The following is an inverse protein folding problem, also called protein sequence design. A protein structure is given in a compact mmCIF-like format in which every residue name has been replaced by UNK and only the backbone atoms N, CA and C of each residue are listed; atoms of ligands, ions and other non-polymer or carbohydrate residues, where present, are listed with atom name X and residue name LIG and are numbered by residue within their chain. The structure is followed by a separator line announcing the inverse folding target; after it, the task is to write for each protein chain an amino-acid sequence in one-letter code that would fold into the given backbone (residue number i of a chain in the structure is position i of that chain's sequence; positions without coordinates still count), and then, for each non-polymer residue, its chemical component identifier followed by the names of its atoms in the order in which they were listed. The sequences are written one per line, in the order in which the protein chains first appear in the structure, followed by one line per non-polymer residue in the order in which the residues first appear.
data_IF_105107294309
#
_entry.id   IF_105107294309
#
_cell.length_a   1.000
_cell.length_b   1.000
_cell.length_c   1.000
_cell.angle_alpha   90.00
_cell.angle_beta   90.00
_cell.angle_gamma   90.00
#
_symmetry.space_group_name_H-M   'P 1'
#
loop_
_entity.id
_entity.type
_entity.pdbx_description
1 polymer ?
#
# COMPACT_ATOMS: atom_id res chain seq x y z
N UNK A 1 51.77 4.88 -9.15
CA UNK A 1 51.98 5.11 -10.78
C UNK A 1 52.07 6.50 -10.51
N UNK A 2 52.86 7.60 -10.84
CA UNK A 2 53.99 6.87 -11.68
C UNK A 2 55.57 8.39 -11.56
N UNK A 3 56.61 8.00 -11.24
CA UNK A 3 58.06 9.10 -12.08
C UNK A 3 57.59 10.65 -11.33
N UNK A 4 58.47 10.73 -11.04
CA UNK A 4 59.97 10.31 -10.62
C UNK A 4 61.02 11.72 -11.61
N UNK A 5 61.55 12.35 -10.60
CA UNK A 5 62.68 13.37 -11.66
C UNK A 5 63.60 13.61 -10.70
N UNK A 6 64.69 13.19 -10.92
CA UNK A 6 66.06 13.60 -10.21
C UNK A 6 66.65 14.29 -10.95
N UNK A 7 67.30 15.82 -10.62
CA UNK A 7 68.43 16.60 -11.00
C UNK A 7 69.24 16.73 -10.42
N UNK A 8 70.66 16.20 -10.85
CA UNK A 8 72.21 16.24 -10.01
C UNK A 8 72.78 17.40 -10.63
N UNK A 9 73.11 18.10 -9.90
CA UNK A 9 74.22 18.89 -10.45
C UNK A 9 75.49 19.51 -9.49
N UNK A 10 76.55 18.71 -9.76
CA UNK A 10 77.88 18.87 -9.69
C UNK A 10 78.33 20.17 -8.99
N UNK A 11 79.08 19.75 -7.83
CA UNK A 11 79.72 21.26 -7.14
C UNK A 11 81.11 21.74 -8.15
N UNK A 12 82.01 22.87 -7.39
CA UNK A 12 82.96 23.17 -7.39
C UNK A 12 83.59 22.84 -6.08
N UNK A 13 84.67 22.19 -6.25
CA UNK A 13 85.83 22.33 -5.21
C UNK A 13 86.70 23.06 -5.00
N UNK A 14 86.79 24.24 -4.07
CA UNK A 14 87.49 25.06 -3.56
C UNK A 14 88.21 24.79 -2.30
N UNK A 15 89.36 24.35 -2.70
CA UNK A 15 90.31 24.48 -1.15
C UNK A 15 90.86 25.36 -0.57
N UNK A 16 90.23 26.21 0.76
CA UNK A 16 90.60 26.87 1.27
C UNK A 16 91.43 26.71 2.90
N UNK A 17 92.60 27.42 3.51
CA UNK A 17 93.35 26.70 4.39
C UNK A 17 92.95 27.13 5.54
N UNK A 18 92.78 26.03 6.49
CA UNK A 18 92.55 25.17 7.99
C UNK A 18 92.79 26.33 8.75
N UNK A 19 92.43 27.28 8.93
CA UNK A 19 92.55 28.37 9.98
C UNK A 19 91.78 27.95 11.30
N UNK A 20 92.32 27.73 12.60
CA UNK A 20 91.68 27.04 13.74
C UNK A 20 90.68 27.93 13.66
N UNK A 21 89.62 27.31 13.82
CA UNK A 21 88.31 28.19 13.96
C UNK A 21 87.67 27.83 15.61
N UNK A 22 88.67 28.63 16.27
CA UNK A 22 87.80 29.77 17.57
C UNK A 22 86.28 29.78 17.81
N UNK A 23 85.71 29.10 17.77
CA UNK A 23 84.64 29.31 17.72
C UNK A 23 84.20 30.29 18.64
N UNK A 24 84.39 31.33 18.14
CA UNK A 24 83.69 32.65 19.34
C UNK A 24 82.44 33.11 18.11
N UNK A 25 81.36 32.36 18.95
CA UNK A 25 80.05 32.74 17.83
C UNK A 25 78.99 31.74 18.43
N UNK A 26 77.79 32.11 19.01
CA UNK A 26 76.30 32.03 19.85
C UNK A 26 76.22 30.61 19.13
N UNK A 27 76.81 29.59 19.13
CA UNK A 27 76.48 28.25 18.65
C UNK A 27 75.80 27.55 19.46
N UNK A 28 75.58 28.19 21.22
CA UNK A 28 74.46 27.67 22.34
C UNK A 28 72.79 28.12 21.88
N UNK A 29 72.93 29.06 21.22
CA UNK A 29 71.50 29.89 21.03
C UNK A 29 71.15 29.49 19.74
N UNK A 30 71.97 28.78 18.83
CA UNK A 30 71.57 28.59 17.70
C UNK A 30 71.32 27.11 18.11
N UNK A 31 71.49 26.57 18.74
CA UNK A 31 71.18 24.78 19.45
C UNK A 31 69.37 25.04 20.04
N UNK A 32 69.64 26.20 20.96
CA UNK A 32 68.50 26.24 21.53
C UNK A 32 67.48 27.20 20.84
N UNK A 33 67.74 27.61 19.91
CA UNK A 33 66.85 27.96 19.09
C UNK A 33 65.90 27.00 18.32
N UNK A 34 67.15 26.15 17.51
CA UNK A 34 66.43 24.61 16.72
C UNK A 34 65.78 23.95 17.76
N UNK A 35 66.00 24.22 18.78
CA UNK A 35 65.05 22.84 19.35
C UNK A 35 63.84 23.73 19.90
N UNK A 36 63.72 25.34 20.10
CA UNK A 36 62.44 25.71 20.06
C UNK A 36 62.06 25.23 18.65
N UNK A 37 62.29 25.65 17.89
CA UNK A 37 61.38 25.67 16.38
C UNK A 37 61.22 24.65 15.89
N UNK A 38 61.85 23.20 16.41
CA UNK A 38 61.34 21.84 16.57
C UNK A 38 60.28 21.92 17.11
N UNK A 39 60.32 21.57 18.63
CA UNK A 39 59.09 21.94 19.48
C UNK A 39 57.97 22.83 19.35
N UNK A 40 58.22 23.94 18.32
CA UNK A 40 56.87 24.83 17.55
C UNK A 40 56.28 23.88 17.02
N UNK A 41 57.14 23.64 16.07
CA UNK A 41 56.39 22.80 14.95
C UNK A 41 56.12 21.14 15.05
N UNK A 42 56.63 20.59 16.26
CA UNK A 42 55.55 19.67 17.15
C UNK A 42 54.47 20.23 17.56
N UNK A 43 54.35 21.03 18.20
CA UNK A 43 52.53 21.35 18.37
C UNK A 43 52.19 22.05 17.99
N UNK A 44 52.34 22.81 16.32
CA UNK A 44 52.21 22.88 15.01
C UNK A 44 51.01 21.69 14.34
N UNK A 45 51.96 20.93 14.37
CA UNK A 45 51.64 19.69 13.87
C UNK A 45 50.49 19.19 14.53
N UNK A 46 50.39 19.19 15.71
CA UNK A 46 49.33 18.38 17.23
C UNK A 46 48.55 18.88 16.65
N UNK A 47 48.22 20.19 16.63
CA UNK A 47 46.94 21.56 16.23
C UNK A 47 46.43 21.32 15.07
N UNK A 48 47.39 21.04 14.16
CA UNK A 48 46.94 20.72 13.05
C UNK A 48 46.18 19.30 12.46
N UNK A 49 46.21 18.55 13.43
CA UNK A 49 45.68 17.12 13.65
C UNK A 49 44.76 16.72 14.31
N UNK A 50 44.46 17.77 15.26
CA UNK A 50 43.22 17.96 16.04
C UNK A 50 42.18 18.90 15.45
N UNK A 51 42.36 19.86 14.57
CA UNK A 51 41.87 20.50 13.76
C UNK A 51 40.93 19.66 12.39
N UNK A 52 41.78 18.55 11.82
CA UNK A 52 41.72 17.68 10.99
C UNK A 52 40.32 16.63 11.39
N UNK A 53 40.65 16.78 13.03
CA UNK A 53 39.74 15.69 13.60
C UNK A 53 38.45 16.33 13.63
N UNK A 54 38.64 17.74 14.35
CA UNK A 54 37.19 18.35 14.90
C UNK A 54 36.54 18.32 13.24
N UNK A 55 37.14 18.97 12.14
CA UNK A 55 36.17 18.75 11.10
C UNK A 55 35.94 18.01 10.55
N UNK A 56 36.55 16.84 10.20
CA UNK A 56 35.90 15.45 10.52
C UNK A 56 34.80 15.07 11.24
N UNK A 57 34.58 15.49 12.44
CA UNK A 57 33.83 14.95 13.11
C UNK A 57 32.68 15.88 12.90
N UNK A 58 32.51 17.37 13.00
CA UNK A 58 31.72 18.21 12.29
C UNK A 58 30.47 17.81 10.90
N UNK A 59 31.43 17.26 10.04
CA UNK A 59 31.18 16.36 9.06
C UNK A 59 30.16 15.55 9.16
N UNK A 60 30.82 14.53 9.87
CA UNK A 60 30.14 13.26 10.53
C UNK A 60 28.76 13.91 11.53
N UNK A 61 28.43 14.70 12.10
CA UNK A 61 27.87 15.09 12.79
C UNK A 61 26.45 15.86 11.78
N UNK A 62 26.73 16.34 11.02
CA UNK A 62 26.35 17.05 10.21
C UNK A 62 25.55 16.09 9.11
N UNK A 63 25.83 15.50 8.75
CA UNK A 63 25.55 14.26 7.65
C UNK A 63 24.51 13.36 8.63
N UNK A 64 24.77 13.32 10.00
CA UNK A 64 23.88 11.82 10.67
C UNK A 64 22.28 13.31 11.17
N UNK A 65 23.04 14.76 11.34
CA UNK A 65 21.69 15.08 11.66
C UNK A 65 20.52 15.32 10.63
N UNK A 66 21.34 15.46 9.49
CA UNK A 66 20.10 15.16 7.90
C UNK A 66 19.44 13.85 8.05
N UNK A 67 20.20 13.28 7.85
CA UNK A 67 19.81 11.77 8.76
C UNK A 67 18.71 11.79 9.63
N UNK A 68 18.75 12.20 10.76
CA UNK A 68 17.55 12.26 11.58
C UNK A 68 16.57 13.14 11.33
N UNK A 69 16.96 13.87 10.58
CA UNK A 69 15.51 14.96 10.09
C UNK A 69 14.94 13.88 8.76
N UNK A 70 15.73 13.62 8.41
CA UNK A 70 14.98 12.89 7.19
C UNK A 70 14.41 11.67 7.47
N UNK A 71 14.65 10.80 8.46
CA UNK A 71 13.78 10.03 9.20
C UNK A 71 12.72 10.09 9.83
N UNK A 72 12.46 11.36 10.72
CA UNK A 72 11.88 12.21 11.28
C UNK A 72 10.62 12.55 10.10
N UNK A 73 10.73 12.93 9.18
CA UNK A 73 9.80 13.28 8.05
C UNK A 73 9.09 11.99 7.39
N UNK A 74 10.09 10.97 7.09
CA UNK A 74 9.51 10.18 6.82
C UNK A 74 8.34 9.33 8.07
N UNK A 75 8.53 8.79 9.10
CA UNK A 75 7.93 8.87 9.93
C UNK A 75 6.24 10.01 10.14
N UNK A 76 6.83 10.69 10.04
CA UNK A 76 5.32 11.76 10.04
C UNK A 76 4.31 11.40 8.94
N UNK A 77 4.66 11.69 7.87
CA UNK A 77 4.18 10.95 6.24
C UNK A 77 3.51 9.29 7.04
N UNK A 78 4.56 8.40 7.24
CA UNK A 78 3.35 6.77 7.55
C UNK A 78 2.88 7.11 8.71
N UNK A 79 2.58 8.18 9.55
CA UNK A 79 1.52 8.22 10.85
C UNK A 79 0.72 9.07 9.98
N UNK A 80 0.54 10.10 9.15
CA UNK A 80 -0.43 10.79 8.39
C UNK A 80 -1.43 9.54 7.42
N UNK A 81 -0.45 8.59 7.14
CA UNK A 81 -1.12 7.66 6.06
C UNK A 81 -1.79 6.77 7.32
N UNK A 82 -1.10 6.39 8.51
CA UNK A 82 -1.59 5.57 9.50
C UNK A 82 -3.12 6.27 9.75
N UNK A 83 -3.49 7.39 10.02
CA UNK A 83 -4.46 8.44 10.26
C UNK A 83 -5.61 8.20 9.46
N UNK A 84 -4.66 8.37 8.14
CA UNK A 84 -5.73 8.29 6.76
C UNK A 84 -6.34 6.86 6.87
N UNK A 85 -5.50 5.88 6.82
CA UNK A 85 -6.15 4.59 6.55
C UNK A 85 -6.67 4.06 7.78
N UNK A 86 -6.96 4.56 8.96
CA UNK A 86 -7.48 4.03 10.35
C UNK A 86 -9.31 5.06 9.79
N UNK A 87 -9.18 6.15 9.53
CA UNK A 87 -10.40 6.61 9.36
C UNK A 87 -11.25 5.90 8.05
N UNK A 88 -10.64 6.00 7.14
CA UNK A 88 -11.31 5.07 5.78
C UNK A 88 -11.82 3.57 6.28
N UNK A 89 -10.89 3.10 7.29
CA UNK A 89 -11.54 1.81 7.86
C UNK A 89 -13.04 2.21 8.51
N UNK A 90 -13.14 3.23 9.84
CA UNK A 90 -14.17 3.68 10.43
C UNK A 90 -15.45 3.96 9.50
N UNK A 91 -15.20 4.33 8.39
CA UNK A 91 -16.07 4.90 7.49
C UNK A 91 -16.75 3.43 6.80
N UNK A 92 -16.03 2.21 6.45
CA UNK A 92 -16.49 1.10 6.01
C UNK A 92 -17.17 0.45 6.67
N UNK A 93 -16.72 0.85 7.95
CA UNK A 93 -17.58 -0.29 9.10
C UNK A 93 -18.72 0.35 9.56
N UNK A 94 -18.32 1.47 9.31
CA UNK A 94 -20.07 2.34 9.89
C UNK A 94 -21.22 1.87 8.69
N UNK A 95 -20.66 1.92 7.48
CA UNK A 95 -21.47 1.52 5.81
C UNK A 95 -22.14 0.49 5.71
N UNK A 96 -21.07 -0.81 6.53
CA UNK A 96 -21.29 -2.29 6.80
C UNK A 96 -22.50 -2.15 7.82
N UNK A 97 -22.72 -1.53 8.85
CA UNK A 97 -23.29 -1.53 9.68
C UNK A 97 -25.04 -0.61 9.42
N UNK A 98 -24.68 0.25 8.53
CA UNK A 98 -26.22 0.87 8.12
C UNK A 98 -26.51 0.08 7.13
N UNK A 99 -25.68 -0.93 6.25
CA UNK A 99 -25.92 -2.06 4.93
C UNK A 99 -26.69 -3.36 5.45
N UNK A 100 -26.33 -3.54 7.43
CA UNK A 100 -27.12 -4.33 8.21
C UNK A 100 -28.04 -4.16 8.66
N UNK A 101 -28.40 -3.39 8.75
CA UNK A 101 -29.45 -2.29 9.26
C UNK A 101 -30.55 -2.49 8.48
N UNK A 102 -30.38 -2.08 6.86
CA UNK A 102 -31.32 -2.10 5.86
C UNK A 102 -31.66 -3.40 5.74
N UNK A 103 -30.67 -5.03 5.49
CA UNK A 103 -30.99 -5.94 5.11
C UNK A 103 -31.87 -6.20 6.13
N UNK A 104 -32.07 -5.78 7.25
CA UNK A 104 -32.56 -6.34 8.40
C UNK A 104 -33.93 -5.75 8.06
N UNK A 105 -34.14 -4.62 8.18
CA UNK A 105 -35.40 -3.90 7.46
C UNK A 105 -36.06 -4.29 6.39
N UNK A 106 -35.59 -4.79 5.46
CA UNK A 106 -36.18 -5.26 4.16
C UNK A 106 -36.79 -6.94 4.33
N UNK A 107 -35.59 -7.75 5.02
CA UNK A 107 -36.08 -9.01 5.69
C UNK A 107 -37.03 -9.29 6.28
N UNK A 108 -37.35 -8.39 7.12
CA UNK A 108 -38.63 -8.32 8.07
C UNK A 108 -39.76 -7.50 7.69
N UNK A 109 -39.65 -6.90 6.22
CA UNK A 109 -40.83 -6.22 5.38
C UNK A 109 -41.21 -7.63 4.18
N UNK A 110 -40.20 -8.39 3.65
CA UNK A 110 -40.29 -9.46 2.73
C UNK A 110 -40.91 -9.83 4.03
N UNK A 111 -40.68 -10.64 4.81
CA UNK A 111 -41.25 -11.67 5.87
C UNK A 111 -42.92 -10.86 6.41
N UNK A 112 -43.05 -9.95 6.74
CA UNK A 112 -44.67 -9.28 7.08
C UNK A 112 -45.21 -9.12 5.31
N UNK A 113 -45.07 -9.02 4.40
CA UNK A 113 -45.61 -8.75 3.00
C UNK A 113 -45.96 -10.13 2.68
N UNK A 114 -44.61 -11.73 3.09
CA UNK A 114 -45.72 -12.79 2.24
C UNK A 114 -46.20 -13.36 3.48
N UNK A 115 -46.37 -13.23 5.27
CA UNK A 115 -47.55 -13.40 5.42
C UNK A 115 -48.34 -12.69 5.47
N UNK A 116 -48.69 -11.67 5.00
CA UNK A 116 -49.69 -11.04 4.37
C UNK A 116 -50.27 -11.54 3.21
N UNK A 117 -49.28 -12.09 2.35
CA UNK A 117 -50.11 -12.53 1.05
C UNK A 117 -50.95 -13.67 1.08
N UNK A 118 -50.00 -14.60 1.91
CA UNK A 118 -50.32 -16.11 2.61
C UNK A 118 -51.66 -15.58 3.03
N UNK A 119 -52.27 -14.85 4.45
CA UNK A 119 -53.07 -14.83 5.31
C UNK A 119 -54.39 -14.10 4.01
N UNK A 120 -54.03 -13.57 3.16
CA UNK A 120 -55.74 -13.26 1.80
C UNK A 120 -55.72 -14.13 1.00
N UNK A 121 -54.68 -14.71 0.56
CA UNK A 121 -54.90 -15.74 -0.26
C UNK A 121 -56.10 -17.25 0.49
N UNK A 122 -55.12 -17.43 1.74
CA UNK A 122 -55.78 -18.58 2.06
C UNK A 122 -57.54 -18.00 2.86
N UNK A 123 -57.36 -17.32 3.53
CA UNK A 123 -58.51 -16.46 3.61
C UNK A 123 -59.48 -16.05 3.06
N UNK A 124 -59.81 -14.77 2.71
CA UNK A 124 -60.19 -13.65 2.44
C UNK A 124 -60.62 -14.35 0.67
N UNK A 125 -59.38 -14.31 0.08
CA UNK A 125 -59.50 -14.63 -1.53
C UNK A 125 -59.87 -16.41 -1.73
N UNK A 126 -59.77 -17.14 -0.87
CA UNK A 126 -60.48 -18.95 -1.05
C UNK A 126 -61.55 -18.59 -1.09
N UNK A 127 -62.18 -17.58 0.10
CA UNK A 127 -63.70 -17.55 0.29
C UNK A 127 -64.19 -17.28 -0.83
N UNK A 128 -63.71 -15.80 -1.53
CA UNK A 128 -64.55 -15.43 -2.35
C UNK A 128 -64.84 -15.94 -3.46
N UNK A 129 -63.44 -16.39 -3.74
CA UNK A 129 -63.01 -17.16 -5.10
C UNK A 129 -64.65 -18.56 -5.54
N UNK A 130 -64.51 -19.22 -3.86
CA UNK A 130 -65.47 -20.40 -3.98
C UNK A 130 -66.98 -19.81 -4.24
N UNK A 131 -67.31 -18.92 -3.29
CA UNK A 131 -68.83 -18.17 -3.78
C UNK A 131 -68.75 -17.34 -5.61
N UNK A 132 -67.97 -17.45 -5.88
CA UNK A 132 -67.85 -16.42 -7.42
C UNK A 132 -67.66 -17.79 -8.18
N UNK A 133 -67.36 -18.88 -8.22
CA UNK A 133 -67.25 -20.18 -8.62
C UNK A 133 -68.89 -21.13 -8.38
N UNK A 134 -69.31 -21.05 -7.25
CA UNK A 134 -70.37 -21.17 -7.13
C UNK A 134 -71.70 -20.14 -7.85
N UNK A 135 -71.24 -19.10 -8.57
CA UNK A 135 -72.44 -18.43 -9.12
C UNK A 135 -72.08 -18.75 -10.22
N UNK A 136 -70.98 -18.98 -10.37
CA UNK A 136 -70.72 -19.36 -11.91
C UNK A 136 -70.97 -20.41 -12.18
N UNK A 137 -70.67 -21.53 -11.72
CA UNK A 137 -72.17 -22.86 -12.08
C UNK A 137 -73.12 -22.77 -11.84
N UNK A 138 -74.22 -21.75 -11.17
CA UNK A 138 -75.61 -21.83 -11.34
C UNK A 138 -75.86 -20.83 -12.36
N UNK A 139 -74.82 -20.45 -13.56
CA UNK A 139 -75.12 -19.41 -14.56
C UNK A 139 -74.55 -20.24 -15.98
N UNK A 140 -74.11 -21.69 -15.89
CA UNK A 140 -73.63 -22.68 -16.66
C UNK A 140 -72.02 -21.73 -17.17
N UNK A 141 -71.59 -21.33 -16.30
CA UNK A 141 -69.71 -20.49 -17.04
C UNK A 141 -69.04 -21.46 -16.30
N UNK A 142 -68.05 -21.51 -16.77
CA UNK A 142 -66.70 -22.27 -16.67
C UNK A 142 -65.76 -21.65 -14.98
N UNK A 143 -65.76 -22.41 -14.04
CA UNK A 143 -64.58 -21.47 -12.57
C UNK A 143 -63.53 -20.51 -13.19
N UNK A 144 -63.54 -19.52 -12.74
CA UNK A 144 -62.25 -18.71 -12.41
C UNK A 144 -60.82 -19.71 -12.42
N UNK A 145 -59.63 -19.18 -12.89
CA UNK A 145 -58.47 -19.37 -13.31
C UNK A 145 -58.40 -19.29 -12.11
N UNK A 146 -56.82 -19.97 -11.63
CA UNK A 146 -56.12 -20.24 -10.21
C UNK A 146 -55.77 -18.81 -9.80
N UNK A 147 -55.27 -18.20 -8.75
CA UNK A 147 -54.58 -17.22 -8.42
C UNK A 147 -52.93 -17.07 -8.73
N UNK A 148 -52.44 -18.51 -8.59
CA UNK A 148 -50.84 -19.02 -8.99
C UNK A 148 -51.30 -18.90 -10.82
N UNK A 149 -51.72 -19.23 -11.88
CA UNK A 149 -51.49 -18.97 -12.86
C UNK A 149 -51.88 -17.14 -13.32
N UNK A 150 -52.91 -16.41 -12.67
CA UNK A 150 -52.81 -15.07 -12.56
C UNK A 150 -51.31 -14.50 -12.29
N UNK A 151 -51.07 -15.02 -11.16
CA UNK A 151 -49.80 -14.50 -10.80
C UNK A 151 -48.24 -15.34 -11.73
N UNK A 152 -48.37 -15.64 -12.58
CA UNK A 152 -47.36 -15.93 -13.62
C UNK A 152 -47.51 -15.26 -14.72
N UNK A 153 -48.62 -15.37 -14.89
CA UNK A 153 -49.10 -14.48 -16.18
C UNK A 153 -48.42 -12.76 -16.05
N UNK A 154 -48.82 -11.99 -14.44
CA UNK A 154 -48.38 -11.13 -14.36
C UNK A 154 -46.77 -10.79 -14.18
N UNK A 155 -46.20 -11.96 -13.58
CA UNK A 155 -44.45 -12.15 -13.57
C UNK A 155 -44.23 -11.75 -14.88
N UNK A 156 -44.47 -12.75 -16.11
CA UNK A 156 -44.67 -12.83 -17.37
C UNK A 156 -44.25 -11.58 -18.28
N UNK A 157 -45.39 -10.69 -18.02
CA UNK A 157 -45.30 -9.34 -18.20
C UNK A 157 -44.56 -8.77 -17.65
N UNK A 158 -44.38 -8.44 -15.88
CA UNK A 158 -43.59 -7.50 -15.62
C UNK A 158 -42.29 -7.67 -15.86
N UNK A 159 -41.36 -9.26 -16.30
CA UNK A 159 -40.09 -9.39 -16.73
C UNK A 159 -39.72 -8.94 -18.41
N UNK A 160 -41.32 -8.93 -18.81
CA UNK A 160 -41.18 -8.38 -20.37
C UNK A 160 -41.11 -6.95 -20.80
N UNK A 161 -41.89 -6.10 -19.34
CA UNK A 161 -41.35 -5.03 -19.36
C UNK A 161 -40.42 -4.25 -19.30
N UNK A 162 -40.29 -5.05 -18.28
CA UNK A 162 -38.46 -4.65 -17.78
C UNK A 162 -37.36 -4.90 -18.77
N UNK A 163 -37.13 -5.83 -19.62
CA UNK A 163 -36.60 -5.98 -20.55
C UNK A 163 -36.39 -4.89 -21.78
N UNK A 164 -37.99 -4.33 -21.85
CA UNK A 164 -38.09 -3.55 -22.99
C UNK A 164 -37.66 -1.75 -22.48
N UNK A 165 -37.96 -1.69 -20.85
CA UNK A 165 -37.14 -0.61 -20.43
C UNK A 165 -35.85 -0.49 -20.13
N UNK A 166 -35.19 -1.52 -20.07
CA UNK A 166 -33.54 -1.92 -20.14
C UNK A 166 -33.44 -1.68 -21.64
N UNK A 167 -34.10 -1.87 -22.55
CA UNK A 167 -33.32 -2.06 -24.02
C UNK A 167 -34.04 -0.07 -24.20
N UNK A 168 -34.85 -0.09 -23.89
CA UNK A 168 -35.40 1.80 -24.48
C UNK A 168 -34.33 2.87 -23.59
N UNK A 169 -33.81 2.18 -22.14
CA UNK A 169 -32.61 2.76 -21.44
C UNK A 169 -30.92 3.15 -22.06
N UNK A 170 -30.64 1.83 -23.18
CA UNK A 170 -29.56 1.24 -23.69
C UNK A 170 -29.93 2.06 -24.89
N UNK A 171 -30.94 2.34 -25.64
CA UNK A 171 -31.14 2.93 -26.89
C UNK A 171 -30.67 4.31 -26.55
N UNK A 172 -30.83 4.88 -25.28
CA UNK A 172 -30.89 6.39 -25.52
C UNK A 172 -29.29 6.89 -25.42
N UNK A 173 -28.70 5.72 -24.50
CA UNK A 173 -27.29 6.42 -24.23
C UNK A 173 -26.36 5.93 -25.48
N UNK A 174 -27.00 5.14 -26.25
CA UNK A 174 -26.43 5.11 -27.96
C UNK A 174 -26.36 6.04 -29.19
N UNK A 175 -27.47 7.30 -28.83
CA UNK A 175 -27.86 7.89 -29.70
C UNK A 175 -27.55 9.19 -28.74
N UNK A 176 -26.51 9.73 -28.05
CA UNK A 176 -26.02 10.85 -27.38
C UNK A 176 -24.26 10.89 -27.62
N UNK A 177 -23.77 10.69 -28.42
CA UNK A 177 -22.37 10.44 -29.00
C UNK A 177 -22.04 10.84 -30.40
N UNK A 178 -22.91 11.46 -30.92
CA UNK A 178 -22.90 12.63 -32.12
C UNK A 178 -23.59 13.52 -32.18
N UNK A 179 -22.84 14.78 -31.43
CA UNK A 179 -23.07 16.12 -31.97
C UNK A 179 -22.94 17.35 -30.70
N UNK A 180 -21.80 18.13 -30.54
CA UNK A 180 -21.03 18.79 -29.84
C UNK A 180 -19.64 19.33 -30.18
N UNK A 181 -19.10 20.57 -30.43
CA UNK A 181 -18.02 21.08 -31.01
C UNK A 181 -16.78 21.18 -30.74
N UNK A 182 -15.82 20.94 -30.95
CA UNK A 182 -14.52 21.68 -31.04
C UNK A 182 -14.17 22.50 -30.10
N UNK A 183 -13.42 21.71 -28.81
CA UNK A 183 -12.04 23.25 -28.43
C UNK A 183 -11.21 22.13 -27.42
N UNK A 184 -10.44 21.81 -27.79
CA UNK A 184 -9.06 20.94 -26.78
C UNK A 184 -7.83 20.70 -28.28
N UNK A 185 -7.00 21.25 -28.57
CA UNK A 185 -5.85 20.92 -29.54
C UNK A 185 -4.87 20.56 -28.26
N UNK A 186 -4.00 19.47 -28.63
CA UNK A 186 -2.95 19.03 -27.73
C UNK A 186 -2.98 17.60 -27.25
N UNK A 187 -3.05 16.49 -28.22
CA UNK A 187 -2.42 15.26 -27.57
C UNK A 187 -1.86 14.35 -26.69
N UNK A 188 -2.20 13.37 -26.33
CA UNK A 188 -1.59 12.42 -25.59
C UNK A 188 -2.35 10.96 -25.90
N UNK A 189 -2.21 10.08 -26.32
CA UNK A 189 -2.45 8.87 -26.41
C UNK A 189 -3.12 7.52 -25.80
N UNK A 190 -4.45 7.80 -24.95
CA UNK A 190 -4.53 6.87 -24.36
C UNK A 190 -5.33 5.07 -24.93
N UNK A 191 -4.32 3.96 -25.08
CA UNK A 191 -4.57 2.71 -24.67
C UNK A 191 -3.43 1.49 -24.59
N UNK A 192 -4.31 0.88 -23.52
CA UNK A 192 -5.21 0.24 -22.57
C UNK A 192 -5.13 -0.38 -21.39
N UNK A 193 -5.92 -0.91 -20.44
CA UNK A 193 -5.79 -1.62 -19.60
C UNK A 193 -6.20 -3.17 -19.95
N UNK A 194 -5.12 -3.87 -20.07
CA UNK A 194 -5.21 -4.92 -20.40
C UNK A 194 -5.10 -6.04 -19.46
N UNK A 195 -5.76 -6.67 -18.47
CA UNK A 195 -6.47 -7.22 -17.91
C UNK A 195 -5.32 -9.08 -17.68
N UNK A 196 -5.45 -9.40 -16.47
CA UNK A 196 -4.61 -10.83 -16.75
C UNK A 196 -2.77 -10.67 -16.42
N UNK A 197 -2.50 -11.40 -15.18
CA UNK A 197 -0.87 -11.70 -15.02
C UNK A 197 -1.16 -13.16 -15.96
N UNK A 198 -0.12 -12.93 -17.38
CA UNK A 198 -0.10 -14.32 -17.74
C UNK A 198 0.99 -15.19 -17.17
N UNK A 199 0.31 -16.01 -16.39
CA UNK A 199 0.88 -17.50 -16.23
C UNK A 199 2.30 -17.82 -16.03
N UNK A 200 2.43 -18.13 -15.20
CA UNK A 200 3.27 -19.72 -14.41
C UNK A 200 4.58 -20.02 -15.30
N UNK A 201 5.88 -19.91 -14.78
CA UNK A 201 6.68 -20.61 -15.20
C UNK A 201 7.22 -21.51 -13.71
N UNK A 202 6.55 -23.23 -14.14
CA UNK A 202 7.15 -23.90 -13.06
C UNK A 202 8.30 -24.59 -14.13
N UNK A 203 9.59 -24.75 -13.65
CA UNK A 203 10.79 -25.66 -13.97
C UNK A 203 11.73 -25.15 -13.41
N UNK A 204 12.34 -25.80 -11.98
CA UNK A 204 12.30 -27.17 -11.80
C UNK A 204 14.12 -27.78 -11.64
N UNK A 205 14.27 -28.00 -10.12
CA UNK A 205 15.48 -28.73 -9.79
C UNK A 205 16.34 -27.99 -9.18
N UNK A 206 16.70 -28.69 -7.54
CA UNK A 206 17.68 -29.64 -7.14
C UNK A 206 16.62 -30.08 -5.88
N UNK A 207 16.89 -31.19 -6.16
CA UNK A 207 16.39 -32.25 -5.08
C UNK A 207 17.52 -32.03 -4.04
N UNK A 208 17.69 -32.34 -2.79
CA UNK A 208 18.58 -33.15 -2.00
C UNK A 208 17.26 -33.49 -0.78
N UNK A 209 17.36 -34.93 -0.59
CA UNK A 209 17.38 -35.55 0.82
C UNK A 209 17.00 -34.63 1.96
N UNK A 210 16.26 -35.57 2.88
CA UNK A 210 15.93 -36.20 2.77
C UNK A 210 14.48 -36.50 4.42
N UNK A 211 13.75 -38.11 3.83
CA UNK A 211 13.34 -38.84 5.29
C UNK A 211 12.49 -38.64 5.58
N UNK A 212 10.80 -39.53 5.78
CA UNK A 212 9.81 -39.09 6.35
C UNK A 212 10.08 -40.10 7.92
N UNK A 213 9.18 -39.40 8.81
CA UNK A 213 8.86 -39.92 10.25
C UNK A 213 7.37 -39.59 10.67
N UNK A 214 6.47 -40.35 10.71
CA UNK A 214 5.12 -40.25 11.19
C UNK A 214 4.66 -40.19 11.88
N UNK A 215 3.61 -39.21 12.44
CA UNK A 215 2.93 -39.03 13.66
C UNK A 215 2.84 -40.26 14.55
N UNK A 216 2.02 -40.33 15.75
CA UNK A 216 1.11 -40.05 16.32
C UNK A 216 1.40 -38.83 17.45
N UNK A 217 0.49 -38.80 18.30
CA UNK A 217 -0.27 -38.01 19.49
C UNK A 217 -0.17 -38.99 20.57
N UNK A 218 -0.13 -38.69 21.90
CA UNK A 218 -1.17 -39.41 22.50
C UNK A 218 -1.87 -37.82 23.22
N UNK A 219 -3.09 -38.05 23.63
CA UNK A 219 -3.81 -37.25 24.67
C UNK A 219 -3.86 -37.61 26.10
N UNK A 220 -3.99 -36.80 27.24
CA UNK A 220 -4.25 -37.29 28.75
C UNK A 220 -5.10 -36.00 28.95
N UNK A 221 -6.28 -35.97 29.21
CA UNK A 221 -7.41 -35.77 29.90
C UNK A 221 -7.18 -35.17 31.61
N UNK A 222 -7.92 -34.81 32.34
CA UNK A 222 -8.02 -33.56 32.73
C UNK A 222 -8.29 -33.33 34.37
N UNK A 223 -8.29 -32.22 34.82
CA UNK A 223 -8.26 -32.15 36.46
C UNK A 223 -9.05 -31.37 36.55
N UNK A 224 -9.88 -32.17 37.55
CA UNK A 224 -11.34 -31.88 38.69
C UNK A 224 -11.06 -31.83 40.16
N UNK A 225 -11.64 -30.67 40.74
CA UNK A 225 -12.50 -30.94 41.95
C UNK A 225 -11.44 -30.21 42.97
N UNK A 226 -11.92 -29.14 43.26
CA UNK A 226 -12.64 -28.81 44.79
C UNK A 226 -11.75 -28.78 46.05
N UNK A 227 -11.19 -28.12 46.81
CA UNK A 227 -12.06 -27.84 48.36
C UNK A 227 -11.85 -26.47 48.80
#
# INVERSE_FOLDING_TARGET
MATGAAAASSAPSSSTPSQPVLASGDWTKNLVHLAKTAELKKHALTLQLHTAHILSAHASLDQKQKAIQDVKEQKNKLESERARLLNCLREVNEDRDKADLLEATLDKECADLRQKIQTISDTEYATAKADVDRLRRELGQPPLPSLQQTLEDKSAQYLKELRLQTEKTNAATKRTAEDGPAAGADGQPVKRPRGRPKGSKTNKGKAKEGGPTGTPAPGSAPSVAAS
#
